data_IF_255050366138
#
_entry.id   IF_255050366138
#
_cell.length_a   1.000
_cell.length_b   1.000
_cell.length_c   1.000
_cell.angle_alpha   90.00
_cell.angle_beta   90.00
_cell.angle_gamma   90.00
#
_symmetry.space_group_name_H-M   'P 1'
#
loop_
_entity.id
_entity.type
_entity.pdbx_description
1 polymer ?
#
# COMPACT_ATOMS: atom_id res chain seq x y z
N UNK A 1 2.55 -1.23 31.97
CA UNK A 1 3.52 -1.04 30.55
C UNK A 1 4.91 -0.22 30.89
N UNK A 2 5.94 -0.68 31.16
CA UNK A 2 7.32 -0.31 31.47
C UNK A 2 7.92 0.52 30.56
N UNK A 3 8.15 2.07 31.45
CA UNK A 3 8.73 3.04 30.64
C UNK A 3 9.69 3.14 29.50
N UNK A 4 10.23 1.91 29.52
CA UNK A 4 11.56 1.74 28.22
C UNK A 4 10.48 1.00 26.90
N UNK A 5 9.28 0.57 27.35
CA UNK A 5 8.60 -0.08 25.77
C UNK A 5 8.22 1.44 25.40
N UNK A 6 7.68 2.01 26.16
CA UNK A 6 7.12 3.84 25.81
C UNK A 6 8.17 4.46 24.81
N UNK A 7 9.89 4.24 25.44
CA UNK A 7 10.76 5.08 24.66
C UNK A 7 11.28 4.31 23.83
N UNK A 8 11.20 3.75 23.75
CA UNK A 8 11.84 2.47 22.44
C UNK A 8 11.12 2.74 21.02
N UNK A 9 9.44 2.93 21.48
CA UNK A 9 8.27 3.38 20.40
C UNK A 9 8.54 4.39 20.29
N UNK A 10 8.88 5.49 21.01
CA UNK A 10 9.04 7.14 20.87
C UNK A 10 10.76 7.26 20.04
N UNK A 11 11.70 6.51 20.12
CA UNK A 11 13.01 6.70 19.61
C UNK A 11 12.37 6.39 18.09
N UNK A 12 11.42 5.41 17.94
CA UNK A 12 11.41 4.66 16.15
C UNK A 12 10.36 5.55 16.09
N UNK A 13 9.19 6.30 16.35
CA UNK A 13 8.61 7.52 15.84
C UNK A 13 9.83 8.77 15.67
N UNK A 14 10.95 8.88 16.01
CA UNK A 14 11.73 10.15 15.59
C UNK A 14 12.61 9.90 13.98
N UNK A 15 12.93 8.70 14.10
CA UNK A 15 13.03 8.22 12.35
C UNK A 15 12.35 8.49 11.53
N UNK A 16 11.12 8.49 11.66
CA UNK A 16 10.38 9.02 10.79
C UNK A 16 9.50 10.38 10.96
N UNK A 17 9.56 10.73 9.88
CA UNK A 17 9.06 12.31 9.94
C UNK A 17 7.72 12.43 9.86
N UNK A 18 7.01 11.93 10.84
CA UNK A 18 5.63 11.44 10.51
C UNK A 18 5.16 12.70 11.50
N UNK A 19 4.27 13.15 10.67
CA UNK A 19 3.91 14.29 11.74
C UNK A 19 2.42 13.94 12.38
N UNK A 20 2.11 12.98 11.77
CA UNK A 20 0.92 12.62 12.50
C UNK A 20 0.64 11.81 13.36
N UNK A 21 2.11 11.48 14.27
CA UNK A 21 2.03 11.09 15.56
C UNK A 21 2.04 11.89 16.71
N UNK A 22 1.91 13.35 16.24
CA UNK A 22 1.47 14.30 17.19
C UNK A 22 -0.23 14.40 17.40
N UNK A 23 -0.92 14.00 16.39
CA UNK A 23 -2.33 13.82 16.92
C UNK A 23 -2.65 12.70 17.28
N UNK A 24 -2.15 11.61 17.24
CA UNK A 24 -2.39 10.44 18.44
C UNK A 24 -2.29 10.61 19.85
N UNK A 25 -0.96 11.88 20.29
CA UNK A 25 -0.88 11.39 21.45
C UNK A 25 -1.36 12.76 22.31
N UNK A 26 -2.33 13.41 21.64
CA UNK A 26 -3.48 14.40 22.52
C UNK A 26 -4.87 13.56 22.84
N UNK A 27 -4.77 12.36 22.93
CA UNK A 27 -6.30 11.70 23.17
C UNK A 27 -6.57 10.94 24.15
N UNK A 28 -4.68 11.10 25.26
CA UNK A 28 -4.77 10.60 26.54
C UNK A 28 -5.24 11.74 27.84
N UNK A 29 -6.34 11.57 28.26
CA UNK A 29 -6.72 12.10 29.92
C UNK A 29 -7.53 13.40 29.60
N UNK A 30 -8.79 12.73 29.72
CA UNK A 30 -9.67 13.37 30.49
C UNK A 30 -10.04 14.74 30.55
N UNK A 31 -11.05 15.79 30.41
CA UNK A 31 -12.32 15.95 30.61
C UNK A 31 -12.97 16.69 29.75
N UNK A 32 -14.40 16.48 29.47
CA UNK A 32 -15.37 16.63 27.96
C UNK A 32 -15.35 18.24 27.98
N UNK A 33 -15.25 18.90 28.98
CA UNK A 33 -16.49 20.16 29.36
C UNK A 33 -15.87 21.35 28.90
N UNK A 34 -14.59 21.69 28.09
CA UNK A 34 -14.30 22.88 27.91
C UNK A 34 -14.12 22.72 26.23
N UNK A 35 -13.86 21.58 25.48
CA UNK A 35 -14.25 21.18 23.97
C UNK A 35 -15.27 21.85 23.80
N UNK A 36 -16.36 21.99 24.28
CA UNK A 36 -18.07 23.01 23.61
C UNK A 36 -17.52 23.80 23.62
N UNK A 37 -17.24 24.41 24.91
CA UNK A 37 -17.08 26.00 24.94
C UNK A 37 -15.73 26.65 23.84
N UNK A 38 -14.96 25.96 23.20
CA UNK A 38 -13.76 26.07 22.54
C UNK A 38 -14.19 26.07 20.92
N UNK A 39 -15.05 24.95 20.93
CA UNK A 39 -15.67 25.00 19.13
C UNK A 39 -17.12 25.94 18.58
N UNK A 40 -17.41 26.32 19.85
CA UNK A 40 -19.04 26.44 19.82
C UNK A 40 -20.14 25.32 19.34
N UNK A 41 -21.45 25.35 19.57
CA UNK A 41 -22.46 24.14 19.51
C UNK A 41 -21.77 23.54 18.06
N UNK A 42 -22.04 22.36 18.20
CA UNK A 42 -21.79 21.29 17.31
C UNK A 42 -21.90 21.71 15.62
N UNK A 43 -21.92 22.03 14.80
CA UNK A 43 -22.51 22.30 13.61
C UNK A 43 -22.85 21.73 12.86
N UNK A 44 -24.01 21.61 13.08
CA UNK A 44 -25.29 21.10 11.97
C UNK A 44 -24.73 21.26 10.65
N UNK A 45 -24.07 20.60 10.00
CA UNK A 45 -23.54 20.92 8.40
C UNK A 45 -25.16 21.17 7.62
N UNK A 46 -25.20 22.18 6.93
CA UNK A 46 -26.32 22.03 6.60
C UNK A 46 -26.43 21.02 5.31
N UNK A 47 -27.11 20.52 4.74
CA UNK A 47 -27.49 19.71 3.70
C UNK A 47 -26.26 20.17 2.63
N UNK A 48 -26.72 21.42 2.10
CA UNK A 48 -26.79 21.54 0.86
C UNK A 48 -25.14 21.64 0.37
N UNK A 49 -24.20 21.20 1.14
CA UNK A 49 -22.42 21.98 1.32
C UNK A 49 -21.78 20.72 0.80
N UNK A 50 -22.50 19.29 1.29
CA UNK A 50 -21.67 17.72 1.13
C UNK A 50 -21.70 17.17 -0.10
N UNK A 51 -21.23 17.57 -1.16
CA UNK A 51 -21.33 16.82 -2.60
C UNK A 51 -20.28 16.23 -2.82
N UNK A 52 -18.88 16.63 -2.46
CA UNK A 52 -17.44 16.18 -2.34
C UNK A 52 -16.32 16.02 -0.57
N UNK A 53 -16.73 15.15 -0.31
CA UNK A 53 -16.42 14.30 0.95
C UNK A 53 -15.87 12.90 0.22
N UNK A 54 -14.29 12.74 0.75
CA UNK A 54 -14.09 11.72 -0.23
C UNK A 54 -14.30 10.43 0.70
N UNK A 55 -14.64 9.31 -0.01
CA UNK A 55 -15.30 7.87 0.65
C UNK A 55 -13.81 7.43 1.79
N UNK A 56 -13.60 8.41 2.73
CA UNK A 56 -12.23 7.73 3.99
C UNK A 56 -13.02 6.28 4.58
N UNK A 57 -11.54 5.96 4.34
CA UNK A 57 -12.05 4.60 5.04
C UNK A 57 -12.42 4.36 6.35
N UNK A 58 -13.01 3.58 6.80
CA UNK A 58 -13.42 3.49 8.02
C UNK A 58 -12.25 2.65 8.84
N UNK A 59 -11.81 3.28 10.28
CA UNK A 59 -10.81 2.11 11.13
C UNK A 59 -11.13 0.59 10.75
N UNK A 60 -12.54 0.39 11.07
CA UNK A 60 -12.85 -1.22 10.82
C UNK A 60 -12.37 -1.82 9.50
N UNK A 61 -12.62 -1.37 8.84
CA UNK A 61 -12.57 -1.71 6.98
C UNK A 61 -10.61 -1.78 7.03
N UNK A 62 -10.37 -0.94 7.25
CA UNK A 62 -8.72 -0.51 7.04
C UNK A 62 -7.82 -1.59 8.58
N UNK A 63 -8.45 -1.95 9.73
CA UNK A 63 -7.70 -3.14 10.50
C UNK A 63 -8.22 -4.16 9.60
N UNK A 64 -9.15 -4.39 9.45
CA UNK A 64 -9.69 -5.65 8.84
C UNK A 64 -8.83 -6.36 7.73
N UNK A 65 -8.44 -5.75 6.79
CA UNK A 65 -7.49 -4.98 5.47
C UNK A 65 -6.27 -5.48 5.91
N UNK A 66 -5.46 -4.50 6.59
CA UNK A 66 -4.31 -4.91 7.33
C UNK A 66 -4.25 -6.52 8.05
N UNK A 67 -5.36 -6.59 8.74
CA UNK A 67 -5.08 -8.45 9.44
C UNK A 67 -5.42 -9.22 7.84
N UNK A 68 -6.07 -9.08 7.46
CA UNK A 68 -6.44 -10.33 6.04
C UNK A 68 -7.36 -10.68 6.00
N UNK A 69 -8.36 -10.47 6.98
CA UNK A 69 -9.42 -10.86 7.33
C UNK A 69 -10.56 -10.64 6.90
N UNK A 70 -10.53 -11.98 5.56
CA UNK A 70 -11.78 -11.83 4.78
C UNK A 70 -12.91 -11.68 5.48
N UNK A 71 -13.14 -12.73 6.06
CA UNK A 71 -14.87 -12.98 7.48
C UNK A 71 -15.20 -11.56 8.11
N UNK A 72 -14.22 -10.90 8.73
CA UNK A 72 -14.70 -9.53 9.01
C UNK A 72 -14.71 -8.52 8.02
N UNK A 73 -14.15 -8.25 6.88
CA UNK A 73 -13.84 -7.37 6.04
C UNK A 73 -15.41 -7.86 4.47
N UNK A 74 -16.10 -8.69 4.70
CA UNK A 74 -17.34 -9.43 4.20
C UNK A 74 -18.76 -8.73 4.79
N UNK A 75 -17.92 -9.11 6.24
CA UNK A 75 -19.53 -8.91 8.07
C UNK A 75 -19.54 -6.96 7.21
N UNK A 76 -18.43 -6.40 7.41
CA UNK A 76 -18.44 -4.93 7.29
C UNK A 76 -18.94 -4.30 5.98
N UNK A 77 -18.64 -5.20 4.95
CA UNK A 77 -19.50 -4.68 3.12
C UNK A 77 -21.04 -5.18 3.18
N UNK A 78 -21.62 -5.90 4.27
CA UNK A 78 -22.96 -6.04 4.34
C UNK A 78 -23.40 -7.65 4.17
N UNK A 79 -23.76 -8.36 5.67
CA UNK A 79 -24.55 -8.97 6.32
C UNK A 79 -24.64 -8.52 7.76
N UNK A 80 -26.40 -8.28 8.17
CA UNK A 80 -26.32 -8.26 9.63
C UNK A 80 -26.47 -9.90 9.50
N UNK A 81 -25.55 -10.22 11.08
CA UNK A 81 -25.82 -11.65 11.32
C UNK A 81 -24.24 -11.74 12.46
N UNK A 82 -25.35 -11.24 13.90
CA UNK A 82 -24.24 -11.78 15.04
C UNK A 82 -23.28 -12.88 15.11
N UNK A 83 -22.09 -12.64 14.77
CA UNK A 83 -20.96 -13.39 15.19
C UNK A 83 -20.12 -12.38 15.16
N UNK A 84 -18.87 -13.08 16.94
CA UNK A 84 -18.03 -11.87 17.39
C UNK A 84 -16.15 -12.69 16.18
N UNK A 85 -15.46 -12.19 15.79
CA UNK A 85 -14.28 -12.47 15.13
C UNK A 85 -13.91 -12.67 16.23
N UNK A 86 -13.35 -14.29 16.60
CA UNK A 86 -13.11 -14.62 18.22
C UNK A 86 -11.29 -15.07 17.58
N UNK A 87 -10.62 -14.79 18.46
CA UNK A 87 -9.51 -15.11 19.37
C UNK A 87 -7.96 -15.38 18.02
N UNK A 88 -6.85 -15.50 18.51
CA UNK A 88 -6.41 -15.74 19.66
C UNK A 88 -4.69 -14.66 20.26
N UNK A 89 -5.20 -14.44 21.90
CA UNK A 89 -3.79 -13.72 22.46
C UNK A 89 -4.25 -12.27 23.33
N UNK A 90 -5.07 -11.85 23.72
CA UNK A 90 -5.09 -11.11 24.90
C UNK A 90 -6.41 -10.80 25.18
N UNK A 91 -6.79 -11.17 26.75
CA UNK A 91 -7.91 -10.76 27.65
C UNK A 91 -8.26 -9.63 27.55
N UNK A 92 -9.57 -9.25 27.39
CA UNK A 92 -10.55 -7.90 27.86
C UNK A 92 -9.99 -6.79 26.46
N UNK A 93 -10.91 -6.40 25.60
CA UNK A 93 -11.48 -5.69 24.73
C UNK A 93 -13.19 -5.95 24.48
N UNK A 94 -14.09 -5.41 25.54
CA UNK A 94 -15.60 -5.64 24.89
C UNK A 94 -15.72 -4.01 24.27
N UNK A 95 -15.73 -4.35 23.33
CA UNK A 95 -15.73 -3.00 21.86
C UNK A 95 -16.94 -3.84 20.94
N UNK A 96 -18.01 -4.15 21.36
CA UNK A 96 -19.08 -3.44 20.50
C UNK A 96 -18.47 -2.46 19.31
N UNK A 97 -19.28 -3.47 18.03
CA UNK A 97 -19.55 -3.25 16.71
C UNK A 97 -21.28 -3.09 16.59
N UNK A 98 -21.62 -2.24 17.00
CA UNK A 98 -23.03 -1.78 17.39
C UNK A 98 -23.54 -0.55 16.46
N UNK A 99 -22.63 0.24 15.73
CA UNK A 99 -22.31 1.19 14.94
C UNK A 99 -22.44 1.33 13.73
N UNK A 100 -23.20 1.80 13.33
CA UNK A 100 -23.13 1.84 11.47
C UNK A 100 -22.21 3.11 11.33
N UNK A 101 -21.05 2.59 10.86
CA UNK A 101 -20.08 3.64 11.03
C UNK A 101 -19.99 4.93 10.00
N UNK A 102 -20.85 5.15 9.06
CA UNK A 102 -21.40 5.87 8.65
C UNK A 102 -22.79 6.55 8.94
N UNK A 103 -22.85 7.59 8.86
CA UNK A 103 -24.47 7.60 9.62
C UNK A 103 -25.76 7.50 8.29
N UNK A 104 -25.04 6.91 7.55
CA UNK A 104 -25.80 7.12 6.43
C UNK A 104 -26.24 5.50 5.50
N UNK A 105 -24.85 4.70 5.82
CA UNK A 105 -24.95 3.40 5.15
C UNK A 105 -23.78 2.49 5.49
N UNK A 106 -24.07 1.25 4.95
CA UNK A 106 -22.68 -0.05 4.88
C UNK A 106 -21.56 0.39 4.86
N UNK A 107 -20.10 0.04 4.50
CA UNK A 107 -18.75 0.58 4.42
C UNK A 107 -18.93 -0.22 3.08
N UNK A 108 -18.38 0.18 2.16
CA UNK A 108 -17.98 0.07 0.58
C UNK A 108 -16.36 0.19 0.15
N UNK A 109 -16.27 -0.87 -0.85
CA UNK A 109 -14.95 -0.86 -1.13
C UNK A 109 -14.26 -0.07 -2.20
N UNK A 110 -15.07 0.82 -2.43
CA UNK A 110 -14.86 2.20 -2.77
C UNK A 110 -13.76 3.17 -1.75
N UNK A 111 -13.78 3.14 -0.58
CA UNK A 111 -13.27 3.54 0.43
C UNK A 111 -11.89 3.43 0.52
N UNK A 112 -11.27 4.37 0.63
CA UNK A 112 -9.39 4.71 0.37
C UNK A 112 -9.46 5.50 1.80
N UNK A 113 -7.90 5.18 1.86
CA UNK A 113 -6.97 5.99 2.95
C UNK A 113 -6.84 7.54 2.21
N UNK A 114 -5.93 8.09 3.38
CA UNK A 114 -6.01 10.03 3.05
C UNK A 114 -4.80 9.76 2.35
N UNK A 115 -3.98 8.86 1.58
CA UNK A 115 -2.96 8.46 0.51
C UNK A 115 -3.97 7.95 -0.84
N UNK A 116 -5.11 7.82 -0.30
CA UNK A 116 -5.59 7.23 -1.50
C UNK A 116 -5.82 5.79 -1.82
N UNK A 117 -5.11 5.37 -0.89
CA UNK A 117 -4.91 3.44 -1.00
C UNK A 117 -6.10 3.03 -0.42
N UNK A 118 -6.86 1.74 -1.69
CA UNK A 118 -7.81 0.95 -1.55
C UNK A 118 -7.74 0.08 -0.91
N UNK A 119 -8.65 -1.17 -0.27
CA UNK A 119 -8.37 -2.02 0.48
C UNK A 119 -7.60 -3.04 -0.46
N UNK A 120 -7.16 -2.95 -2.01
CA UNK A 120 -6.62 -4.12 -2.59
C UNK A 120 -5.37 -3.28 -2.48
N UNK A 121 -4.45 -2.19 -3.03
CA UNK A 121 -3.83 -1.39 -2.29
C UNK A 121 -3.44 -2.30 -0.92
N UNK A 122 -3.66 -2.01 0.08
CA UNK A 122 -3.53 -2.72 1.50
C UNK A 122 -3.35 -4.22 1.24
N UNK A 123 -3.92 -5.09 0.81
CA UNK A 123 -4.00 -5.88 0.83
C UNK A 123 -2.63 -6.19 0.02
N UNK A 124 -2.14 -6.12 -0.79
CA UNK A 124 -1.57 -6.34 -1.93
C UNK A 124 0.13 -5.92 -1.16
N UNK A 125 0.04 -4.91 -0.27
CA UNK A 125 1.09 -4.58 0.43
C UNK A 125 1.86 -5.34 1.57
N UNK A 126 0.44 -6.13 2.40
CA UNK A 126 0.73 -6.99 3.17
C UNK A 126 1.26 -8.52 2.71
N UNK A 127 0.17 -8.78 1.42
CA UNK A 127 0.82 -9.81 0.74
C UNK A 127 -0.53 -11.03 0.89
N UNK A 128 -1.31 -10.21 1.27
CA UNK A 128 -2.98 -11.60 1.65
C UNK A 128 -3.51 -11.80 0.41
N UNK A 129 -2.63 -12.76 0.05
CA UNK A 129 -3.15 -13.43 -1.59
C UNK A 129 -4.66 -13.78 -1.80
N UNK A 130 -5.47 -14.43 -0.25
CA UNK A 130 -6.73 -14.87 -0.59
C UNK A 130 -7.55 -13.71 -0.57
N UNK A 131 -7.38 -12.64 -0.20
CA UNK A 131 -8.29 -11.34 0.41
C UNK A 131 -8.39 -11.23 -1.09
N UNK A 132 -6.93 -10.53 -1.57
CA UNK A 132 -6.78 -9.92 -2.92
C UNK A 132 -7.60 -10.55 -3.86
N UNK A 133 -7.20 -11.66 -3.77
CA UNK A 133 -8.41 -12.61 -4.83
C UNK A 133 -9.72 -12.05 -5.11
N UNK A 134 -10.57 -12.07 -3.32
CA UNK A 134 -11.96 -11.96 -3.56
C UNK A 134 -11.98 -10.47 -3.88
N UNK A 135 -10.99 -9.75 -3.59
CA UNK A 135 -11.50 -8.29 -3.45
C UNK A 135 -11.73 -7.71 -5.36
N UNK A 136 -10.92 -8.96 -5.88
CA UNK A 136 -10.58 -8.54 -7.22
C UNK A 136 -11.87 -9.09 -7.82
N UNK A 137 -12.34 -10.27 -7.09
CA UNK A 137 -13.67 -10.67 -8.10
C UNK A 137 -14.96 -10.13 -7.52
N UNK A 138 -14.92 -9.56 -6.56
CA UNK A 138 -15.99 -8.53 -6.01
C UNK A 138 -15.63 -7.07 -6.59
N UNK A 139 -14.59 -6.21 -7.15
CA UNK A 139 -14.57 -5.01 -7.86
C UNK A 139 -13.38 -5.28 -8.59
N UNK A 140 -13.44 -5.62 -9.71
CA UNK A 140 -12.58 -5.64 -10.83
C UNK A 140 -11.85 -4.62 -11.25
N UNK A 141 -12.64 -3.32 -10.90
CA UNK A 141 -11.78 -2.03 -11.20
C UNK A 141 -11.20 -1.62 -10.08
N UNK A 142 -10.31 -2.25 -8.89
CA UNK A 142 -9.57 -2.32 -8.13
C UNK A 142 -8.00 -2.63 -8.56
N UNK A 143 -8.18 -3.37 -9.91
CA UNK A 143 -6.77 -3.62 -10.22
C UNK A 143 -5.95 -2.32 -10.86
N UNK A 144 -6.72 -1.69 -11.36
CA UNK A 144 -6.37 -0.18 -11.96
C UNK A 144 -6.13 1.41 -11.35
N UNK A 145 -6.77 1.19 -9.67
CA UNK A 145 -6.97 1.77 -9.17
C UNK A 145 -5.62 2.58 -8.89
N UNK A 146 -5.65 4.14 -8.67
CA UNK A 146 -4.09 4.66 -8.54
C UNK A 146 -4.61 5.63 -7.24
N UNK A 147 -3.30 5.39 -6.10
CA UNK A 147 -3.23 5.95 -5.17
C UNK A 147 -2.88 7.60 -5.15
N UNK A 148 -2.65 8.54 -4.56
CA UNK A 148 -2.25 9.50 -4.51
C UNK A 148 -0.69 9.82 -5.16
N UNK A 149 0.52 9.04 -5.08
CA UNK A 149 1.33 8.92 -6.15
C UNK A 149 1.26 7.85 -7.28
N UNK A 150 0.13 8.32 -7.78
CA UNK A 150 0.05 7.08 -9.21
C UNK A 150 0.49 6.02 -9.00
N UNK A 151 0.01 5.24 -7.76
CA UNK A 151 0.80 3.70 -7.24
C UNK A 151 -0.54 2.95 -7.60
N UNK A 152 -0.23 1.76 -8.69
CA UNK A 152 -1.31 0.97 -8.50
C UNK A 152 -1.15 -0.37 -7.63
N UNK A 153 -2.11 -1.28 -6.96
CA UNK A 153 -1.66 -2.26 -6.13
C UNK A 153 -0.21 -2.70 -6.75
N UNK A 154 -0.12 -3.37 -7.57
CA UNK A 154 0.97 -3.96 -8.19
C UNK A 154 2.42 -3.23 -7.59
N UNK A 155 2.37 -1.90 -7.49
CA UNK A 155 3.24 -0.81 -7.46
C UNK A 155 3.53 -1.54 -5.87
N UNK A 156 2.82 -1.28 -4.96
CA UNK A 156 2.63 -1.74 -3.40
C UNK A 156 3.37 -3.21 -3.34
N UNK A 157 2.52 -4.12 -4.14
CA UNK A 157 2.84 -5.70 -3.99
C UNK A 157 4.58 -5.75 -4.45
N UNK A 158 5.46 -4.94 -5.38
CA UNK A 158 6.17 -4.91 -6.12
C UNK A 158 7.56 -4.34 -4.88
N UNK A 159 6.73 -3.40 -4.74
CA UNK A 159 7.79 -2.18 -3.65
C UNK A 159 7.97 -3.02 -2.04
N UNK A 160 6.66 -4.19 -1.56
CA UNK A 160 6.69 -5.14 -0.52
C UNK A 160 7.30 -6.45 -0.43
N UNK A 161 7.54 -6.94 -2.07
CA UNK A 161 8.45 -8.41 -2.57
C UNK A 161 7.00 -9.37 -2.58
N UNK A 162 6.28 -9.12 -2.15
CA UNK A 162 5.00 -9.82 -2.25
C UNK A 162 4.62 -10.59 -3.49
N UNK A 163 5.87 -11.42 -3.90
CA UNK A 163 5.46 -12.50 -5.49
C UNK A 163 4.75 -12.82 -5.61
N UNK A 164 4.08 -13.75 -4.93
CA UNK A 164 2.57 -14.04 -5.22
C UNK A 164 1.23 -13.14 -5.12
N UNK A 165 1.01 -11.95 -4.99
CA UNK A 165 0.48 -11.15 -5.00
C UNK A 165 0.66 -10.53 -6.34
N UNK A 166 1.96 -10.36 -6.96
CA UNK A 166 1.96 -10.25 -8.12
C UNK A 166 1.84 -10.82 -9.10
N UNK A 167 1.73 -12.35 -8.93
CA UNK A 167 1.73 -13.46 -9.74
C UNK A 167 -0.21 -12.93 -10.33
N UNK A 168 -0.67 -13.16 -8.55
CA UNK A 168 -1.96 -13.29 -9.12
C UNK A 168 -2.77 -11.81 -9.46
N UNK A 169 -2.35 -10.72 -9.32
CA UNK A 169 -2.78 -8.95 -9.82
C UNK A 169 -2.46 -9.50 -11.63
N UNK A 170 -1.36 -9.95 -12.05
CA UNK A 170 -0.91 -10.07 -13.37
C UNK A 170 -1.76 -11.13 -14.17
N UNK A 171 -2.48 -12.13 -13.50
CA UNK A 171 -3.15 -13.52 -13.98
C UNK A 171 -4.23 -12.64 -13.80
N UNK A 172 -4.95 -11.96 -12.86
CA UNK A 172 -6.49 -11.46 -12.89
C UNK A 172 -6.43 -10.12 -14.08
N UNK A 173 -5.64 -9.34 -13.99
CA UNK A 173 -5.49 -8.57 -14.89
C UNK A 173 -5.51 -8.91 -16.44
N UNK A 174 -4.67 -10.17 -16.92
CA UNK A 174 -4.70 -10.88 -18.12
C UNK A 174 -5.97 -11.41 -18.26
N UNK A 175 -6.89 -11.64 -17.28
CA UNK A 175 -8.39 -12.38 -17.43
C UNK A 175 -9.42 -11.55 -17.35
N UNK A 176 -9.00 -10.20 -16.84
CA UNK A 176 -10.31 -9.19 -17.23
C UNK A 176 -10.65 -7.62 -17.17
N UNK A 177 -9.35 -7.65 -17.55
CA UNK A 177 -8.77 -6.02 -18.25
C UNK A 177 -8.86 -6.56 -20.22
N UNK A 178 -9.43 -5.29 -20.27
CA UNK A 178 -9.56 -5.06 -21.43
C UNK A 178 -8.05 -5.75 -22.46
N UNK A 179 -7.42 -4.71 -21.62
CA UNK A 179 -5.39 -4.74 -22.55
C UNK A 179 -4.88 -6.09 -21.95
N UNK A 180 -5.65 -6.82 -20.83
CA UNK A 180 -4.70 -7.53 -19.91
C UNK A 180 -3.98 -7.15 -19.03
N UNK A 181 -2.96 -8.28 -18.87
CA UNK A 181 -1.86 -7.27 -17.60
C UNK A 181 -1.01 -6.35 -18.22
N UNK A 182 -0.95 -5.72 -19.54
CA UNK A 182 -0.04 -4.69 -19.60
C UNK A 182 -0.93 -3.25 -19.42
N UNK A 183 -2.01 -3.62 -19.20
CA UNK A 183 -2.83 -2.49 -18.72
C UNK A 183 -2.25 -1.79 -16.78
N UNK A 184 -1.99 -2.85 -15.97
CA UNK A 184 -1.49 -2.83 -14.73
C UNK A 184 0.03 -2.07 -14.95
N UNK A 185 0.54 -3.30 -15.96
CA UNK A 185 2.54 -3.22 -15.71
C UNK A 185 3.02 -2.28 -16.42
N UNK A 186 2.62 -1.19 -16.93
CA UNK A 186 3.09 -0.66 -18.02
C UNK A 186 2.58 1.27 -17.02
N UNK A 187 1.93 0.79 -16.09
CA UNK A 187 1.78 2.00 -15.12
C UNK A 187 3.39 2.77 -14.60
N UNK A 188 3.22 3.90 -13.99
CA UNK A 188 4.38 4.60 -13.49
C UNK A 188 3.58 5.45 -12.36
N UNK A 189 4.58 5.55 -11.26
CA UNK A 189 4.03 6.60 -9.98
C UNK A 189 4.49 7.64 -10.65
N UNK A 190 4.33 8.47 -9.52
CA UNK A 190 4.99 10.07 -9.58
C UNK A 190 6.83 10.47 -9.76
N UNK A 191 7.12 9.16 -9.45
CA UNK A 191 8.65 9.54 -9.66
C UNK A 191 8.95 8.77 -11.15
N UNK A 192 7.88 8.69 -11.78
CA UNK A 192 8.30 7.31 -13.07
C UNK A 192 8.85 6.04 -13.41
N UNK A 193 8.61 5.80 -11.84
CA UNK A 193 9.06 4.16 -11.60
C UNK A 193 7.83 3.03 -11.79
N UNK A 194 8.61 2.41 -12.81
CA UNK A 194 8.05 1.31 -13.35
C UNK A 194 7.49 0.54 -11.78
N UNK A 195 6.47 -0.98 -12.00
CA UNK A 195 6.54 -1.85 -10.64
C UNK A 195 8.23 -2.47 -10.47
N UNK A 196 8.81 -2.67 -11.38
CA UNK A 196 10.27 -3.18 -11.31
C UNK A 196 11.11 -2.27 -11.12
N UNK A 197 10.82 -0.93 -11.22
CA UNK A 197 11.92 -0.02 -10.48
C UNK A 197 11.68 -0.21 -8.54
N UNK A 198 10.31 -0.18 -8.39
CA UNK A 198 10.18 -0.52 -7.14
C UNK A 198 10.60 -1.79 -6.58
N UNK A 199 10.38 -3.04 -7.16
CA UNK A 199 11.15 -4.00 -6.80
C UNK A 199 12.55 -4.13 -6.50
N UNK A 200 13.33 -3.63 -7.81
CA UNK A 200 14.80 -3.71 -7.54
C UNK A 200 15.61 -2.67 -6.89
N UNK A 201 14.56 -1.64 -6.46
CA UNK A 201 15.39 -0.36 -5.85
C UNK A 201 15.00 -1.10 -3.92
N UNK A 202 13.85 -1.81 -3.64
CA UNK A 202 13.81 -2.44 -2.25
C UNK A 202 14.53 -4.11 -2.21
N UNK A 203 15.73 -4.32 -2.92
CA UNK A 203 15.74 -5.65 -3.64
C UNK A 203 15.31 -6.94 -3.27
N UNK A 204 14.05 -7.23 -4.02
CA UNK A 204 13.21 -7.95 -3.53
C UNK A 204 13.29 -9.11 -5.06
N UNK A 205 13.99 -9.89 -5.08
CA UNK A 205 14.58 -10.95 -6.18
C UNK A 205 13.88 -11.74 -6.65
N UNK A 206 13.07 -12.34 -5.88
CA UNK A 206 11.82 -13.20 -6.31
C UNK A 206 10.91 -11.97 -7.30
N UNK A 207 10.45 -10.95 -6.54
CA UNK A 207 9.56 -10.04 -7.38
C UNK A 207 10.05 -10.04 -8.55
N UNK A 208 11.51 -9.33 -8.31
CA UNK A 208 11.94 -9.32 -10.17
C UNK A 208 11.69 -10.29 -10.60
N UNK A 209 11.86 -11.58 -10.13
CA UNK A 209 12.13 -12.88 -11.23
C UNK A 209 10.56 -12.72 -11.94
N UNK A 210 9.88 -13.09 -10.91
CA UNK A 210 8.17 -12.83 -11.65
C UNK A 210 8.46 -11.54 -12.45
N UNK A 211 8.34 -10.28 -12.41
CA UNK A 211 8.70 -9.28 -13.11
C UNK A 211 8.65 -9.96 -14.36
N UNK A 212 9.89 -10.04 -14.50
CA UNK A 212 11.00 -9.83 -15.73
C UNK A 212 10.32 -11.35 -17.01
N UNK A 213 10.10 -12.09 -15.66
CA UNK A 213 9.30 -13.58 -16.35
C UNK A 213 7.71 -13.04 -17.81
N UNK A 214 7.35 -12.32 -17.02
CA UNK A 214 5.95 -11.71 -17.67
C UNK A 214 5.98 -10.41 -18.30
N UNK A 215 7.57 -9.83 -18.04
CA UNK A 215 7.32 -8.55 -18.72
C UNK A 215 9.00 -7.83 -18.78
N UNK A 216 9.41 -8.42 -19.74
CA UNK A 216 10.76 -8.19 -19.54
C UNK A 216 11.49 -6.88 -20.37
N UNK A 217 10.36 -6.61 -21.47
CA UNK A 217 10.32 -4.73 -21.70
C UNK A 217 10.67 -4.04 -20.35
N UNK A 218 9.92 -4.06 -19.08
CA UNK A 218 10.70 -3.00 -17.77
C UNK A 218 11.66 -3.03 -17.91
N UNK A 219 13.01 -3.50 -18.15
CA UNK A 219 13.94 -3.73 -17.78
C UNK A 219 15.01 -2.80 -18.83
N UNK A 220 14.22 -2.66 -19.68
CA UNK A 220 14.75 -0.97 -20.59
C UNK A 220 14.05 0.19 -20.24
N UNK A 221 13.55 0.39 -19.27
CA UNK A 221 12.64 1.20 -19.01
C UNK A 221 13.67 2.62 -17.77
N UNK A 222 13.38 3.47 -18.00
CA UNK A 222 13.98 4.60 -17.03
C UNK A 222 12.70 5.58 -16.18
N UNK A 223 12.96 6.06 -15.46
CA UNK A 223 12.26 7.19 -14.00
C UNK A 223 12.41 8.38 -14.64
N UNK A 224 12.00 8.92 -14.12
CA UNK A 224 11.70 10.45 -14.45
C UNK A 224 13.28 10.96 -14.30
N UNK A 225 13.97 10.39 -13.18
CA UNK A 225 15.40 10.65 -12.82
C UNK A 225 16.54 9.91 -14.02
N UNK A 226 16.11 9.49 -15.09
CA UNK A 226 16.76 8.69 -16.07
C UNK A 226 17.06 7.00 -14.98
N UNK A 227 16.72 6.90 -14.14
CA UNK A 227 17.60 6.05 -13.49
C UNK A 227 16.70 4.24 -13.70
N UNK A 228 17.51 3.44 -14.14
CA UNK A 228 17.08 2.35 -14.54
C UNK A 228 16.62 0.95 -13.31
N UNK A 229 16.12 0.13 -13.41
CA UNK A 229 15.86 -0.83 -12.30
C UNK A 229 17.72 -1.75 -11.92
N UNK A 230 18.23 -1.84 -13.32
CA UNK A 230 19.58 -2.38 -13.36
C UNK A 230 20.46 -1.40 -12.10
N UNK A 231 20.56 0.25 -12.81
CA UNK A 231 21.15 0.87 -11.37
C UNK A 231 20.65 1.09 -10.14
N UNK A 232 19.46 0.71 -9.86
CA UNK A 232 18.87 0.54 -9.02
C UNK A 232 19.47 -0.63 -7.96
N UNK A 233 19.42 -1.73 -8.57
CA UNK A 233 19.94 -2.87 -8.33
C UNK A 233 21.81 -2.94 -7.66
N UNK A 234 22.50 -2.66 -8.91
CA UNK A 234 23.67 -2.31 -8.60
C UNK A 234 24.13 -1.19 -7.35
N UNK A 235 23.17 0.06 -7.62
CA UNK A 235 23.35 0.85 -5.90
C UNK A 235 22.86 0.29 -4.90
N UNK A 236 21.98 -0.40 -4.88
CA UNK A 236 21.69 -2.10 -3.31
C UNK A 236 22.43 -2.58 -3.40
N UNK A 237 23.47 -2.74 -3.94
CA UNK A 237 24.72 -4.18 -4.28
C UNK A 237 23.85 -5.50 -4.56
N UNK A 238 22.57 -5.32 -4.72
CA UNK A 238 22.37 -6.84 -4.98
C UNK A 238 22.38 -7.62 -6.44
N UNK A 239 23.44 -8.42 -6.09
CA UNK A 239 24.40 -9.41 -7.01
C UNK A 239 22.86 -9.98 -7.86
N UNK A 240 21.95 -10.64 -7.23
CA UNK A 240 21.57 -11.98 -7.33
C UNK A 240 20.57 -11.15 -8.32
N UNK A 241 19.60 -9.21 -8.06
CA UNK A 241 18.87 -9.01 -9.14
C UNK A 241 19.76 -8.21 -10.11
N UNK A 242 21.22 -7.90 -9.99
CA UNK A 242 21.30 -7.77 -11.34
C UNK A 242 21.72 -8.92 -12.44
N UNK A 243 21.95 -9.63 -11.80
CA UNK A 243 22.19 -10.99 -12.84
C UNK A 243 21.20 -11.18 -13.25
N UNK A 244 20.15 -11.48 -12.45
CA UNK A 244 18.60 -11.78 -13.51
C UNK A 244 18.45 -10.43 -14.39
N UNK A 245 18.64 -9.22 -14.37
CA UNK A 245 18.34 -8.20 -14.88
C UNK A 245 19.73 -8.10 -16.11
N UNK A 246 20.68 -8.65 -16.21
CA UNK A 246 21.48 -8.95 -17.01
C UNK A 246 21.40 -10.10 -18.08
N UNK A 247 20.70 -10.96 -17.63
CA UNK A 247 19.81 -11.98 -18.73
C UNK A 247 19.25 -11.62 -20.04
N UNK A 248 19.08 -10.14 -19.76
CA UNK A 248 18.14 -9.39 -20.69
C UNK A 248 18.60 -8.48 -21.36
N UNK A 249 19.36 -8.51 -22.79
CA UNK A 249 20.11 -7.74 -23.41
C UNK A 249 19.75 -6.23 -23.66
N UNK A 250 18.37 -6.07 -23.78
CA UNK A 250 18.11 -4.76 -23.38
C UNK A 250 17.62 -4.10 -22.40
N UNK A 251 18.11 -4.73 -21.12
CA UNK A 251 18.38 -4.00 -20.03
C UNK A 251 18.92 -2.56 -19.86
N UNK A 252 18.62 -1.37 -19.66
CA UNK A 252 18.79 -0.36 -19.53
C UNK A 252 19.98 -0.24 -17.95
N UNK A 253 21.19 0.36 -18.34
CA UNK A 253 22.23 0.63 -16.95
C UNK A 253 22.28 1.79 -16.77
N UNK A 254 21.16 2.62 -17.01
CA UNK A 254 21.45 4.48 -17.20
C UNK A 254 20.88 4.74 -15.93
N UNK A 255 22.04 5.44 -15.55
CA UNK A 255 21.91 6.27 -14.28
C UNK A 255 21.48 7.55 -14.24
N UNK A 256 21.03 8.17 -12.80
CA UNK A 256 21.20 9.89 -13.09
C UNK A 256 22.77 10.84 -13.52
N UNK A 257 22.65 11.77 -13.72
CA UNK A 257 23.28 12.82 -14.26
C UNK A 257 24.81 11.69 -15.32
N UNK A 258 24.02 11.13 -15.97
CA UNK A 258 24.43 10.90 -16.90
C UNK A 258 25.43 9.07 -16.53
N UNK A 259 25.55 8.61 -15.34
CA UNK A 259 26.39 7.56 -14.48
C UNK A 259 25.32 6.06 -14.93
N UNK A 260 26.23 5.14 -14.88
CA UNK A 260 25.35 4.38 -15.14
C UNK A 260 25.61 2.73 -14.04
N UNK A 261 24.62 1.90 -14.50
CA UNK A 261 24.87 0.84 -13.45
C UNK A 261 26.36 0.53 -12.54
N UNK A 262 27.66 0.54 -13.79
CA UNK A 262 28.68 0.48 -13.41
C UNK A 262 29.27 1.44 -12.32
N UNK A 263 29.14 2.43 -12.94
CA UNK A 263 29.50 3.73 -11.90
C UNK A 263 28.56 3.67 -10.46
N UNK A 264 27.34 2.90 -10.47
CA UNK A 264 27.10 2.66 -8.98
C UNK A 264 27.84 1.50 -7.75
N UNK A 265 27.97 0.18 -8.81
CA UNK A 265 28.75 -0.57 -8.39
C UNK A 265 30.07 -0.15 -7.77
N UNK A 266 30.99 0.42 -8.35
CA UNK A 266 31.95 0.89 -7.56
C UNK A 266 31.81 1.74 -7.15
N UNK A 267 31.26 3.08 -6.82
CA UNK A 267 30.39 3.84 -5.49
C UNK A 267 30.53 3.06 -4.21
N UNK A 268 29.28 1.98 -4.50
CA UNK A 268 28.94 0.98 -3.36
C UNK A 268 30.04 0.01 -3.20
N UNK A 269 31.52 -0.11 -3.32
CA UNK A 269 32.37 -1.09 -3.17
C UNK A 269 33.56 0.14 -2.50
N UNK A 270 33.45 1.05 -2.30
CA UNK A 270 34.52 1.72 -1.48
C UNK A 270 34.04 2.50 -0.49
N UNK A 271 32.58 2.16 0.67
CA UNK A 271 32.43 2.24 1.92
C UNK A 271 32.07 0.70 2.17
#
# INVERSE_FOLDING_TARGET
MSVDLLANALRKATDLNDKNLCAALQLAEGDEHWINELLGPPRTLDPAGCEDLPHVMCPGLYQATLSGSIECILELLGSNHEIACINEASHDVKLVLGGKFHGDGLCTLREATAENNTVLHIAAEEGHVKLAEQLIEMDKTLLTSENSRHETPLHLAARAGKHDIISLIVLLAQQHLTRGAFEVLGRINTDGDTVLHEAARNGHEEAVQVLMTVAPALSAKVNAASISPLYLAAAQRSDGIVEKLLQYKDASAAGPEKQNALHAAVLGSLG
#
